data_IF_283690671989
#
_entry.id   IF_283690671989
#
_cell.length_a   1.000
_cell.length_b   1.000
_cell.length_c   1.000
_cell.angle_alpha   90.00
_cell.angle_beta   90.00
_cell.angle_gamma   90.00
#
_symmetry.space_group_name_H-M   'P 1'
#
loop_
_entity.id
_entity.type
_entity.pdbx_description
1 polymer ?
#
# COMPACT_ATOMS: atom_id res chain seq x y z
N UNK A 1 2.87 7.14 -23.56
CA UNK A 1 3.21 6.08 -22.30
C UNK A 1 2.18 6.14 -21.05
N UNK A 2 1.64 5.11 -20.68
CA UNK A 2 0.26 5.09 -20.11
C UNK A 2 1.01 5.22 -18.31
N UNK A 3 0.60 5.81 -17.48
CA UNK A 3 0.91 6.00 -16.46
C UNK A 3 0.19 5.22 -14.79
N UNK A 4 0.36 4.71 -14.08
CA UNK A 4 -0.60 4.22 -13.15
C UNK A 4 -1.56 5.25 -13.13
N UNK A 5 -1.09 6.25 -12.54
CA UNK A 5 -1.98 7.58 -12.12
C UNK A 5 -3.54 7.59 -12.77
N UNK A 6 -3.39 7.31 -13.90
CA UNK A 6 -4.04 7.44 -15.16
C UNK A 6 -5.02 6.23 -15.49
N UNK A 7 -4.80 5.47 -14.34
CA UNK A 7 -5.79 4.57 -13.94
C UNK A 7 -6.57 4.58 -12.92
N UNK A 8 -6.49 5.16 -12.24
CA UNK A 8 -7.19 5.95 -10.78
C UNK A 8 -8.21 6.72 -10.97
N UNK A 9 -9.71 6.50 -10.37
CA UNK A 9 -10.60 7.52 -10.49
C UNK A 9 -10.45 7.52 -9.24
N UNK A 10 -10.31 9.23 -8.22
CA UNK A 10 -9.95 9.59 -7.56
C UNK A 10 -11.08 9.52 -6.75
N UNK A 11 -11.02 9.36 -5.94
CA UNK A 11 -11.69 9.64 -4.01
C UNK A 11 -12.14 10.87 -3.82
N UNK A 12 -10.89 11.94 -3.64
CA UNK A 12 -10.97 13.48 -3.25
C UNK A 12 -10.74 14.25 -4.13
N UNK A 13 -11.05 15.53 -4.42
CA UNK A 13 -11.00 16.54 -5.04
C UNK A 13 -9.58 16.99 -5.68
N UNK A 14 -8.82 17.04 -4.68
CA UNK A 14 -7.35 17.15 -5.01
C UNK A 14 -6.56 15.80 -4.74
N UNK A 15 -5.24 15.95 -5.49
CA UNK A 15 -4.13 15.25 -4.87
C UNK A 15 -3.74 15.77 -3.55
N UNK A 16 -2.53 15.12 -2.84
CA UNK A 16 -2.11 16.40 -1.49
C UNK A 16 -1.40 16.98 -1.68
N UNK A 17 -1.31 18.03 -0.68
CA UNK A 17 -0.46 19.35 -0.84
C UNK A 17 1.02 18.79 0.13
N UNK A 18 1.94 19.60 0.31
CA UNK A 18 3.23 19.20 1.07
C UNK A 18 2.73 19.82 2.64
N UNK A 19 1.75 20.27 2.74
CA UNK A 19 0.66 20.53 3.92
C UNK A 19 0.48 19.52 4.89
N UNK A 20 -0.69 18.85 3.84
CA UNK A 20 -1.25 16.97 4.22
C UNK A 20 0.14 16.22 4.37
N UNK A 21 1.41 15.91 3.91
CA UNK A 21 2.49 15.36 3.78
C UNK A 21 2.51 15.39 5.42
N UNK A 22 2.85 17.00 5.82
CA UNK A 22 3.66 17.29 6.71
C UNK A 22 3.09 16.52 7.99
N UNK A 23 1.41 17.06 7.91
CA UNK A 23 0.59 16.54 8.76
C UNK A 23 0.32 15.19 8.74
N UNK A 24 0.32 14.77 8.22
CA UNK A 24 0.27 13.20 7.96
C UNK A 24 2.08 12.23 8.90
N UNK A 25 2.62 13.22 8.52
CA UNK A 25 3.98 12.83 9.45
C UNK A 25 4.02 12.90 10.95
N UNK A 26 3.70 14.07 10.80
CA UNK A 26 3.18 14.85 12.49
C UNK A 26 2.45 14.24 13.54
N UNK A 27 1.42 13.89 12.99
CA UNK A 27 -0.07 12.77 13.51
C UNK A 27 0.42 11.53 13.28
N UNK A 28 1.19 10.64 12.76
CA UNK A 28 1.61 9.38 12.65
C UNK A 28 3.07 9.24 13.28
N UNK A 29 4.04 9.89 12.84
CA UNK A 29 5.44 9.80 13.43
C UNK A 29 5.81 8.68 12.26
N UNK A 30 5.47 8.90 10.87
CA UNK A 30 5.95 7.85 9.93
C UNK A 30 6.25 9.00 9.03
N UNK A 31 8.05 8.84 8.46
CA UNK A 31 8.07 9.23 7.16
C UNK A 31 8.20 8.44 6.32
N UNK A 32 7.14 9.16 5.27
CA UNK A 32 7.20 8.56 4.04
C UNK A 32 8.41 8.35 2.89
N UNK A 33 8.54 7.43 2.03
CA UNK A 33 9.58 7.24 1.39
C UNK A 33 9.39 8.92 -0.04
N UNK A 34 10.09 9.23 -0.22
CA UNK A 34 10.25 10.09 -1.05
C UNK A 34 9.76 9.74 -2.66
N UNK A 35 9.96 8.77 -3.66
CA UNK A 35 9.33 8.14 -4.32
C UNK A 35 7.84 7.98 -4.41
N UNK A 36 6.82 7.45 -3.18
CA UNK A 36 5.43 7.48 -2.10
C UNK A 36 5.01 9.26 -2.00
N UNK A 37 5.60 10.02 -1.82
CA UNK A 37 5.72 11.19 -1.69
C UNK A 37 4.90 11.96 -2.96
N UNK A 38 5.71 12.17 -3.69
CA UNK A 38 5.71 12.59 -5.10
C UNK A 38 4.38 11.53 -5.75
N UNK A 39 4.00 10.34 -5.42
CA UNK A 39 2.93 10.23 -6.04
C UNK A 39 1.47 10.56 -5.26
N UNK A 40 1.63 10.68 -3.81
CA UNK A 40 0.82 11.20 -3.13
C UNK A 40 0.58 12.51 -3.44
N UNK A 41 1.51 13.57 -3.66
CA UNK A 41 1.48 15.14 -4.36
C UNK A 41 0.70 15.12 -6.06
N UNK A 42 0.55 14.29 -6.28
CA UNK A 42 0.39 13.72 -7.63
C UNK A 42 -1.34 12.77 -7.90
N UNK A 43 -1.87 12.28 -7.06
CA UNK A 43 -2.73 11.07 -7.12
C UNK A 43 -4.00 11.64 -6.06
N UNK A 44 -4.75 11.85 -6.12
CA UNK A 44 -6.02 11.35 -4.96
C UNK A 44 -6.50 10.48 -3.88
N UNK A 45 -5.61 9.67 -4.59
CA UNK A 45 -5.73 7.90 -4.51
C UNK A 45 -7.70 7.60 -4.92
N UNK A 46 -7.75 6.47 -4.38
CA UNK A 46 -9.52 6.41 -5.06
C UNK A 46 -9.54 4.47 -5.87
N UNK A 47 -10.38 4.23 -6.74
CA UNK A 47 -10.34 2.84 -7.00
C UNK A 47 -9.81 3.25 -8.50
N UNK A 48 -8.87 1.98 -8.85
CA UNK A 48 -8.88 1.80 -10.11
C UNK A 48 -9.37 0.94 -10.73
N UNK A 49 -10.05 1.81 -12.05
CA UNK A 49 -10.81 1.74 -13.15
C UNK A 49 -10.42 0.58 -14.21
N UNK A 50 -9.19 0.36 -14.30
CA UNK A 50 -8.31 -0.84 -15.19
C UNK A 50 -8.39 -1.77 -14.83
N UNK A 51 -7.91 -2.97 -15.33
CA UNK A 51 -7.38 -3.84 -14.67
C UNK A 51 -5.69 -3.46 -15.00
N UNK A 52 -5.31 -3.71 -13.66
CA UNK A 52 -3.98 -3.11 -13.02
C UNK A 52 -3.21 -4.36 -12.41
N UNK A 53 -2.35 -4.95 -13.26
CA UNK A 53 -1.84 -6.22 -12.74
C UNK A 53 -0.33 -5.88 -11.89
N UNK A 54 0.01 -6.53 -10.60
CA UNK A 54 1.86 -6.99 -10.53
C UNK A 54 1.80 -8.33 -10.09
N UNK A 55 3.01 -8.70 -10.40
CA UNK A 55 3.43 -10.04 -10.33
C UNK A 55 3.81 -9.97 -8.82
N UNK A 56 3.78 -10.97 -7.72
CA UNK A 56 5.02 -11.02 -6.60
C UNK A 56 5.97 -11.49 -7.27
N UNK A 57 7.15 -11.23 -6.27
CA UNK A 57 8.60 -12.10 -6.80
C UNK A 57 9.33 -12.86 -6.79
N UNK A 58 8.04 -13.96 -6.27
CA UNK A 58 8.19 -15.17 -6.56
C UNK A 58 8.03 -15.41 -8.13
N UNK A 59 7.83 -15.19 -9.13
CA UNK A 59 6.62 -15.09 -10.45
C UNK A 59 5.82 -15.78 -10.66
N UNK A 60 5.35 -16.93 -9.28
CA UNK A 60 4.06 -17.78 -9.44
C UNK A 60 2.96 -16.87 -9.68
N UNK A 61 2.06 -15.96 -8.81
CA UNK A 61 1.40 -15.22 -8.38
C UNK A 61 1.16 -13.92 -8.96
N UNK A 62 -0.37 -13.45 -9.39
CA UNK A 62 -0.25 -12.17 -9.89
C UNK A 62 -1.76 -11.75 -8.97
N UNK A 63 -1.71 -10.47 -9.11
CA UNK A 63 -2.38 -9.95 -8.25
C UNK A 63 -3.09 -8.64 -9.01
N UNK A 64 -4.40 -8.27 -8.70
CA UNK A 64 -4.84 -6.77 -9.40
C UNK A 64 -5.11 -5.51 -8.66
N UNK A 65 -4.94 -4.65 -8.34
CA UNK A 65 -4.83 -3.33 -7.82
C UNK A 65 -6.35 -2.72 -8.20
N UNK A 66 -6.77 -2.78 -7.00
CA UNK A 66 -8.60 -2.07 -6.76
C UNK A 66 -8.15 -0.77 -6.11
N UNK A 67 -7.95 -0.35 -4.58
CA UNK A 67 -8.27 0.38 -4.37
C UNK A 67 -6.44 1.23 -3.80
N UNK A 68 -6.67 2.56 -3.71
CA UNK A 68 -5.63 3.26 -3.69
C UNK A 68 -5.46 4.13 -2.45
N UNK A 69 -4.56 4.33 -1.59
CA UNK A 69 -4.80 5.11 -0.40
C UNK A 69 -4.62 6.73 -0.88
N UNK A 70 -4.52 7.77 -0.81
CA UNK A 70 -4.63 9.37 -0.43
C UNK A 70 -4.44 9.46 0.98
N UNK A 71 -3.83 11.16 0.87
CA UNK A 71 -4.62 11.68 1.83
C UNK A 71 -5.74 12.75 1.88
N UNK A 72 -6.63 12.20 1.38
CA UNK A 72 -7.81 12.84 1.26
C UNK A 72 -8.77 12.29 2.71
N UNK A 73 -9.74 12.73 2.96
CA UNK A 73 -10.77 12.73 4.00
C UNK A 73 -11.63 11.55 4.10
N UNK A 74 -12.17 11.34 2.62
CA UNK A 74 -12.79 9.78 2.24
C UNK A 74 -12.21 8.33 3.49
N UNK A 75 -12.91 7.84 4.17
CA UNK A 75 -12.57 6.74 5.53
C UNK A 75 -11.79 5.84 4.55
N UNK A 76 -12.49 4.68 3.11
CA UNK A 76 -12.16 4.31 2.37
C UNK A 76 -10.55 4.16 2.13
N UNK A 77 -10.36 5.54 1.89
CA UNK A 77 -9.14 5.87 0.63
C UNK A 77 -8.24 6.91 1.58
N UNK A 78 -8.70 6.76 3.11
CA UNK A 78 -7.86 7.61 3.89
C UNK A 78 -6.69 7.39 4.42
N UNK A 79 -5.80 7.42 3.66
CA UNK A 79 -3.96 6.72 4.86
C UNK A 79 -4.41 6.63 6.26
N UNK A 80 -4.12 7.91 6.43
CA UNK A 80 -4.69 8.41 8.00
C UNK A 80 -5.67 7.70 9.25
N UNK A 81 -6.78 7.55 8.27
CA UNK A 81 -7.77 6.93 9.09
C UNK A 81 -7.67 5.71 9.11
N UNK A 82 -7.29 4.78 7.99
CA UNK A 82 -6.50 3.32 7.77
C UNK A 82 -5.52 2.73 8.74
N UNK A 83 -4.72 4.04 9.15
CA UNK A 83 -3.50 3.74 10.26
C UNK A 83 -4.31 3.68 11.45
N UNK A 84 -4.87 4.79 12.12
CA UNK A 84 -5.81 4.76 13.11
C UNK A 84 -6.61 3.56 13.12
N UNK A 85 -7.46 2.86 12.46
CA UNK A 85 -8.34 1.80 12.13
C UNK A 85 -8.24 1.14 11.55
N UNK A 86 -7.33 0.26 11.33
CA UNK A 86 -7.54 -0.14 10.01
C UNK A 86 -8.32 -1.58 9.96
N UNK A 87 -9.21 -1.85 8.83
CA UNK A 87 -10.27 -2.97 8.81
C UNK A 87 -9.67 -4.18 8.84
N UNK A 88 -8.62 -4.29 8.48
CA UNK A 88 -7.30 -5.59 9.15
C UNK A 88 -6.93 -5.34 10.10
N UNK A 89 -6.45 -6.76 10.70
CA UNK A 89 -5.39 -6.32 12.09
C UNK A 89 -3.99 -6.69 11.23
N UNK A 90 -3.55 -5.08 10.82
CA UNK A 90 -2.06 -4.93 10.57
C UNK A 90 -1.83 -4.60 11.71
N UNK A 91 -0.13 -5.13 11.92
CA UNK A 91 0.63 -4.45 12.16
C UNK A 91 0.96 -2.98 12.42
N UNK A 92 1.68 -2.17 13.03
CA UNK A 92 2.20 -1.14 13.61
C UNK A 92 3.33 -0.73 12.44
N UNK A 93 4.06 -1.79 12.08
CA UNK A 93 5.32 -1.83 11.06
C UNK A 93 5.12 -1.71 9.49
N UNK A 94 3.46 -2.49 9.42
CA UNK A 94 3.03 -1.99 7.87
C UNK A 94 2.05 -0.75 7.94
N UNK A 95 2.55 -0.06 7.02
CA UNK A 95 1.54 0.80 6.53
C UNK A 95 0.81 0.80 5.03
N UNK A 96 -0.81 -0.06 5.52
CA UNK A 96 -1.27 0.32 4.38
C UNK A 96 -1.63 0.98 3.37
N UNK A 97 -1.82 1.17 2.18
CA UNK A 97 -1.25 1.71 0.87
C UNK A 97 -2.08 1.80 -0.38
N UNK A 98 -2.37 0.15 -0.47
CA UNK A 98 -3.58 0.18 -1.58
C UNK A 98 -4.14 -1.16 -1.27
N UNK A 99 -5.12 -2.02 -1.74
CA UNK A 99 -5.58 -3.57 -1.71
C UNK A 99 -5.84 -3.91 -3.38
N UNK A 100 -5.38 -5.06 -3.31
CA UNK A 100 -5.66 -6.00 -4.34
C UNK A 100 -7.41 -6.15 -4.53
N UNK A 101 -7.82 -7.02 -5.51
CA UNK A 101 -9.24 -7.24 -5.90
C UNK A 101 -10.03 -8.45 -4.37
N UNK A 102 -8.73 -8.97 -4.09
CA UNK A 102 -9.60 -9.94 -3.02
C UNK A 102 -9.58 -8.92 -1.75
N UNK A 103 -9.06 -7.60 -1.92
CA UNK A 103 -9.43 -7.11 -0.35
C UNK A 103 -8.23 -7.08 0.92
N UNK A 104 -7.10 -7.55 0.12
CA UNK A 104 -5.78 -7.72 0.35
C UNK A 104 -5.25 -6.66 0.30
N UNK A 105 -4.48 -6.05 1.60
CA UNK A 105 -3.34 -5.09 1.43
C UNK A 105 -2.05 -5.19 1.05
N UNK A 106 -2.07 -4.12 0.57
CA UNK A 106 -0.19 -3.63 -0.48
C UNK A 106 0.33 -2.85 0.74
N UNK A 107 1.45 -3.06 1.31
CA UNK A 107 1.99 -2.28 2.47
C UNK A 107 3.15 -2.14 2.23
N UNK A 108 3.72 -0.47 2.86
CA UNK A 108 4.84 -0.28 2.65
C UNK A 108 4.92 -1.02 4.05
N UNK A 109 6.35 -1.40 4.00
CA UNK A 109 6.96 -1.93 5.51
C UNK A 109 7.62 -0.41 6.10
N UNK A 110 7.70 -0.87 7.60
CA UNK A 110 8.63 1.20 8.33
C UNK A 110 9.36 0.36 9.74
N UNK A 111 9.68 -1.08 9.05
CA UNK A 111 10.75 -1.74 10.36
C UNK A 111 12.10 -1.59 9.51
N UNK A 112 12.78 -1.62 10.35
CA UNK A 112 14.25 -1.17 10.46
C UNK A 112 15.04 -2.41 9.27
N UNK A 113 15.47 -1.41 8.48
CA UNK A 113 16.08 -1.89 7.65
C UNK A 113 15.14 -2.31 6.12
N UNK A 114 13.95 -2.15 6.01
CA UNK A 114 13.12 -2.63 5.24
C UNK A 114 11.91 -1.56 4.88
N UNK A 115 12.83 -0.80 5.16
CA UNK A 115 11.94 1.07 5.03
C UNK A 115 11.61 1.34 4.00
N UNK A 116 10.08 1.45 2.92
CA UNK A 116 9.63 1.77 2.09
C UNK A 116 10.03 0.79 1.05
N UNK A 117 9.79 -0.42 1.59
CA UNK A 117 9.86 -2.00 0.96
C UNK A 117 8.10 -2.27 0.70
N UNK A 118 7.56 -2.16 -0.28
CA UNK A 118 6.78 -2.69 -0.30
C UNK A 118 6.15 -4.66 -0.20
N UNK A 119 5.17 -5.07 0.50
CA UNK A 119 4.70 -6.42 1.02
C UNK A 119 3.24 -6.84 0.77
N UNK A 120 2.38 -7.44 0.22
CA UNK A 120 1.30 -8.16 0.31
C UNK A 120 1.16 -8.72 1.39
N UNK A 121 -0.02 -8.52 2.43
CA UNK A 121 -0.45 -9.47 3.43
C UNK A 121 -1.94 -10.55 2.67
N UNK A 122 -2.07 -11.64 2.99
CA UNK A 122 -3.13 -12.13 2.62
C UNK A 122 -3.64 -12.36 3.91
N UNK A 123 -4.68 -11.49 4.06
CA UNK A 123 -5.96 -11.27 5.33
C UNK A 123 -6.18 -12.18 6.13
N UNK A 124 -6.49 -13.50 5.03
CA UNK A 124 -7.22 -14.78 5.21
C UNK A 124 -6.63 -15.64 6.45
N UNK A 125 -5.48 -15.54 5.66
CA UNK A 125 -4.20 -16.26 6.48
C UNK A 125 -3.57 -15.33 7.81
N UNK A 126 -3.62 -14.06 7.72
CA UNK A 126 -3.02 -13.51 8.59
C UNK A 126 -4.21 -13.79 10.25
N UNK A 127 -3.38 -13.90 11.05
CA UNK A 127 -4.19 -13.61 12.36
C UNK A 127 -4.49 -12.85 12.58
N UNK A 128 -5.91 -13.07 13.64
CA UNK A 128 -6.46 -11.98 13.77
C UNK A 128 -5.73 -11.22 15.20
N UNK A 129 -4.91 -11.72 15.61
CA UNK A 129 -4.16 -11.70 16.71
C UNK A 129 -2.97 -10.82 16.23
N UNK A 130 -2.23 -9.47 16.63
CA UNK A 130 -0.99 -9.40 16.10
C UNK A 130 0.00 -9.02 16.66
N UNK A 131 0.13 -10.90 17.48
CA UNK A 131 1.14 -11.54 18.23
C UNK A 131 2.48 -12.03 17.01
N UNK A 132 2.32 -11.95 15.88
CA UNK A 132 3.38 -12.66 15.11
C UNK A 132 4.04 -11.29 14.53
N UNK A 133 5.57 -11.84 14.35
CA UNK A 133 6.54 -10.99 13.48
C UNK A 133 6.86 -11.15 11.98
N UNK A 134 7.16 -9.99 11.58
CA UNK A 134 7.27 -9.95 10.42
C UNK A 134 8.08 -11.26 9.56
N UNK A 135 9.30 -11.49 10.68
CA UNK A 135 10.35 -12.30 10.30
C UNK A 135 9.39 -14.25 9.94
N UNK A 136 8.71 -14.28 11.19
CA UNK A 136 7.93 -15.32 11.28
C UNK A 136 6.58 -15.28 9.97
N UNK A 137 5.92 -14.63 9.77
CA UNK A 137 4.77 -13.77 8.76
C UNK A 137 5.76 -14.49 7.19
N UNK A 138 7.05 -14.03 6.92
CA UNK A 138 7.84 -13.97 5.92
C UNK A 138 9.00 -14.96 5.33
N UNK A 139 8.86 -16.13 6.50
CA UNK A 139 9.72 -17.41 7.00
C UNK A 139 9.68 -18.79 6.11
N UNK A 140 8.51 -18.66 5.19
CA UNK A 140 8.25 -19.70 4.23
C UNK A 140 7.51 -19.66 3.07
N UNK A 141 7.48 -20.54 2.22
CA UNK A 141 6.64 -20.16 0.79
C UNK A 141 5.30 -20.09 0.86
N UNK A 142 4.71 -20.13 2.52
CA UNK A 142 3.46 -20.02 2.80
C UNK A 142 3.12 -18.94 3.39
N UNK A 143 4.21 -18.08 3.85
CA UNK A 143 3.93 -16.82 4.36
C UNK A 143 3.13 -16.07 4.15
N UNK A 144 2.46 -15.71 4.57
CA UNK A 144 1.29 -14.22 4.84
C UNK A 144 1.19 -12.85 4.53
N UNK A 145 2.59 -12.42 4.50
CA UNK A 145 3.28 -11.48 4.12
C UNK A 145 4.29 -11.97 3.42
N UNK A 146 3.89 -11.43 2.06
CA UNK A 146 5.00 -11.38 0.94
C UNK A 146 5.60 -10.21 0.04
N UNK A 147 6.69 -10.77 -0.13
CA UNK A 147 7.50 -9.72 -0.91
C UNK A 147 6.74 -9.14 -2.23
N UNK A 148 6.84 -7.82 -2.52
CA UNK A 148 6.08 -7.28 -3.67
C UNK A 148 7.57 -6.50 -4.96
N UNK A 149 8.40 -5.66 -3.78
CA UNK A 149 9.12 -4.71 -4.51
C UNK A 149 10.10 -3.97 -3.20
N UNK A 150 11.03 -3.24 -3.72
CA UNK A 150 12.41 -3.12 -3.17
C UNK A 150 11.82 -1.25 -3.02
N UNK A 151 10.99 -0.53 -3.80
CA UNK A 151 10.27 0.38 -3.34
C UNK A 151 9.10 0.92 -4.30
N UNK A 152 8.34 2.05 -3.87
CA UNK A 152 7.24 2.13 -4.51
C UNK A 152 7.56 2.89 -5.79
N UNK A 153 8.26 3.04 -6.43
CA UNK A 153 8.92 3.47 -7.92
C UNK A 153 9.07 1.95 -8.83
N UNK A 154 9.84 0.58 -7.77
CA UNK A 154 10.25 -0.16 -8.43
C UNK A 154 9.07 -1.24 -8.59
N UNK A 155 7.78 -1.18 -7.68
CA UNK A 155 6.32 -1.67 -7.68
C UNK A 155 5.62 -0.91 -8.94
N UNK A 156 5.48 0.04 -9.19
CA UNK A 156 4.77 1.07 -10.24
C UNK A 156 4.93 0.84 -11.24
N UNK A 157 6.34 0.28 -11.69
CA UNK A 157 7.57 0.28 -12.52
C UNK A 157 6.84 -1.41 -13.40
N UNK A 158 6.79 -2.04 -12.30
CA UNK A 158 6.45 -3.59 -12.80
C UNK A 158 4.89 -3.74 -12.70
N UNK A 159 4.28 -2.40 -12.70
CA UNK A 159 2.82 -2.82 -13.13
C UNK A 159 2.36 -3.18 -14.36
N UNK A 160 1.37 -3.88 -14.78
CA UNK A 160 1.28 -3.74 -16.05
C UNK A 160 -0.69 -3.62 -16.41
N UNK A 161 -1.15 -2.35 -17.49
CA UNK A 161 -2.41 -2.63 -17.47
C UNK A 161 -2.88 -3.70 -18.56
N UNK A 162 -3.89 -4.37 -18.41
CA UNK A 162 -4.20 -5.30 -19.56
C UNK A 162 -5.46 -4.81 -20.20
#
# INVERSE_FOLDING_TARGET
MWRFIDCINPAGERPARPEDLQRFEETTGIYLPDDYCAFLLACAGGICRQTVSFDFSNGVWAGYVQDVGGLQEDPVYSLLHNWKSPPWPLRKDLLWIMNDHGGNPICLRLDEGNEGKLCFVDHELAPENNEWTLEEASADDWGYVLPLASSFTAFVSNLRRK
#
